data_IF_564599176613
#
_entry.id   IF_564599176613
#
_cell.length_a   1.000
_cell.length_b   1.000
_cell.length_c   1.000
_cell.angle_alpha   90.00
_cell.angle_beta   90.00
_cell.angle_gamma   90.00
#
_symmetry.space_group_name_H-M   'P 1'
#
loop_
_entity.id
_entity.type
_entity.pdbx_description
1 polymer ?
#
# COMPACT_ATOMS: atom_id res chain seq x y z
N UNK A 1 -48.29 38.07 -12.15
CA UNK A 1 -48.63 36.91 -13.48
C UNK A 1 -47.52 36.09 -13.14
N UNK A 2 -47.85 34.63 -13.69
CA UNK A 2 -47.88 33.61 -13.42
C UNK A 2 -46.97 33.38 -14.46
N UNK A 3 -45.53 32.65 -14.58
CA UNK A 3 -44.32 32.09 -15.25
C UNK A 3 -44.58 30.81 -15.54
N UNK A 4 -44.71 30.10 -16.80
CA UNK A 4 -45.12 28.47 -16.84
C UNK A 4 -44.26 27.89 -16.61
N UNK A 5 -43.93 26.95 -15.56
CA UNK A 5 -43.16 25.34 -15.19
C UNK A 5 -42.85 24.78 -16.72
N UNK A 6 -41.36 24.30 -17.19
CA UNK A 6 -41.09 23.31 -18.45
C UNK A 6 -41.33 22.20 -17.69
N UNK A 7 -41.60 21.18 -18.36
CA UNK A 7 -41.68 19.66 -17.80
C UNK A 7 -39.85 18.90 -18.20
N UNK A 8 -40.54 17.75 -17.37
CA UNK A 8 -38.92 17.58 -17.29
C UNK A 8 -38.94 16.60 -18.65
N UNK A 9 -37.18 16.11 -19.29
CA UNK A 9 -36.95 15.55 -20.31
C UNK A 9 -37.05 13.79 -19.78
N UNK A 10 -37.82 13.31 -20.77
CA UNK A 10 -37.69 11.78 -20.83
C UNK A 10 -36.52 11.07 -21.43
N UNK A 11 -36.09 9.97 -20.82
CA UNK A 11 -34.82 9.11 -21.38
C UNK A 11 -34.76 8.85 -22.64
N UNK A 12 -34.63 8.66 -23.51
CA UNK A 12 -34.14 7.77 -24.48
C UNK A 12 -34.64 6.54 -24.34
N UNK A 13 -35.25 6.08 -25.33
CA UNK A 13 -36.19 4.44 -25.55
C UNK A 13 -34.72 3.85 -26.32
N UNK A 14 -34.22 2.85 -26.02
CA UNK A 14 -32.83 1.99 -26.81
C UNK A 14 -34.24 0.88 -27.62
N UNK A 15 -33.67 0.78 -29.09
CA UNK A 15 -34.23 0.18 -29.83
C UNK A 15 -34.10 -1.75 -29.29
N UNK A 16 -35.10 -2.69 -29.35
CA UNK A 16 -35.05 -4.06 -29.25
C UNK A 16 -33.34 -4.35 -30.16
N UNK A 17 -32.56 -4.96 -29.42
CA UNK A 17 -31.78 -5.32 -29.51
C UNK A 17 -32.03 -7.42 -30.11
N UNK A 18 -31.49 -7.61 -31.79
CA UNK A 18 -32.06 -8.99 -32.31
C UNK A 18 -31.64 -9.88 -31.61
N UNK A 19 -31.76 -10.96 -31.18
CA UNK A 19 -30.58 -11.91 -30.44
C UNK A 19 -30.09 -12.52 -31.96
N UNK A 20 -28.40 -12.86 -31.17
CA UNK A 20 -27.53 -13.60 -31.25
C UNK A 20 -28.00 -15.06 -32.26
N UNK A 21 -27.49 -15.49 -32.96
CA UNK A 21 -27.83 -16.92 -33.77
C UNK A 21 -26.85 -17.69 -32.77
N UNK A 22 -27.42 -18.41 -32.36
CA UNK A 22 -26.96 -20.07 -31.50
C UNK A 22 -26.39 -20.55 -32.03
N UNK A 23 -24.83 -20.95 -31.83
CA UNK A 23 -24.24 -22.05 -32.28
C UNK A 23 -25.04 -23.92 -31.88
N UNK A 24 -25.32 -24.35 -32.78
CA UNK A 24 -25.69 -25.90 -32.64
C UNK A 24 -24.80 -26.68 -32.17
N UNK A 25 -25.18 -27.04 -30.63
CA UNK A 25 -24.53 -27.89 -29.21
C UNK A 25 -24.03 -29.10 -30.36
N UNK A 26 -23.39 -29.87 -30.53
CA UNK A 26 -23.27 -31.30 -31.48
C UNK A 26 -22.75 -32.04 -30.04
N UNK A 27 -23.27 -33.31 -29.93
CA UNK A 27 -22.87 -34.48 -28.76
C UNK A 27 -22.06 -35.23 -29.35
N UNK A 28 -21.62 -35.74 -28.27
CA UNK A 28 -20.14 -36.40 -28.75
C UNK A 28 -20.84 -37.95 -29.03
N UNK A 29 -19.92 -38.50 -30.08
CA UNK A 29 -20.19 -39.57 -30.63
C UNK A 29 -20.43 -41.05 -29.78
N UNK A 30 -20.97 -41.66 -29.53
CA UNK A 30 -20.93 -43.07 -28.34
C UNK A 30 -19.74 -44.02 -28.65
N UNK A 31 -18.90 -44.75 -27.51
CA UNK A 31 -17.92 -45.46 -27.86
C UNK A 31 -18.86 -47.25 -28.28
N UNK A 32 -17.61 -47.26 -28.71
CA UNK A 32 -18.01 -48.91 -29.75
C UNK A 32 -17.91 -50.21 -28.85
N UNK A 33 -18.96 -51.29 -28.58
CA UNK A 33 -19.14 -52.19 -27.97
C UNK A 33 -17.93 -53.36 -28.34
N UNK A 34 -17.71 -53.93 -26.67
CA UNK A 34 -16.83 -55.08 -26.41
C UNK A 34 -17.49 -56.12 -27.73
N UNK A 35 -16.18 -56.72 -28.55
CA UNK A 35 -16.27 -57.82 -28.77
C UNK A 35 -15.19 -59.00 -28.74
N UNK A 36 -15.09 -60.14 -28.44
CA UNK A 36 -14.50 -61.44 -27.48
C UNK A 36 -13.66 -61.86 -27.74
N UNK A 37 -12.75 -62.36 -26.58
CA UNK A 37 -12.29 -63.91 -26.35
C UNK A 37 -11.93 -64.53 -27.95
N UNK A 38 -10.35 -64.38 -28.70
CA UNK A 38 -9.72 -65.57 -29.29
C UNK A 38 -8.81 -66.19 -28.67
N UNK A 39 -8.64 -67.33 -28.04
CA UNK A 39 -7.64 -68.28 -27.87
C UNK A 39 -6.68 -68.52 -28.87
N UNK A 40 -5.56 -68.64 -29.00
CA UNK A 40 -4.71 -69.43 -29.58
C UNK A 40 -3.14 -70.33 -28.89
N UNK A 41 -2.96 -70.94 -28.83
CA UNK A 41 -2.96 -72.25 -28.45
C UNK A 41 -1.34 -72.44 -27.48
N UNK A 42 -0.94 -73.36 -26.73
CA UNK A 42 0.31 -73.52 -26.10
C UNK A 42 1.72 -74.61 -26.62
N UNK A 43 2.39 -73.89 -25.91
CA UNK A 43 3.86 -74.75 -25.91
C UNK A 43 5.71 -74.06 -26.77
N UNK A 44 6.15 -74.13 -25.87
CA UNK A 44 6.62 -74.92 -25.17
C UNK A 44 7.67 -74.66 -23.75
N UNK A 45 7.87 -75.08 -22.72
CA UNK A 45 8.85 -75.04 -21.81
C UNK A 45 10.32 -74.74 -22.00
N UNK A 46 10.58 -73.62 -21.83
CA UNK A 46 12.20 -73.14 -21.39
C UNK A 46 12.72 -73.07 -19.86
N UNK A 47 13.37 -73.73 -19.37
CA UNK A 47 14.03 -73.57 -17.89
C UNK A 47 14.70 -72.59 -17.76
N UNK A 48 14.14 -71.79 -17.23
CA UNK A 48 15.15 -70.18 -16.39
C UNK A 48 15.40 -70.08 -15.01
N UNK A 49 16.62 -70.28 -14.75
CA UNK A 49 17.01 -70.36 -13.22
C UNK A 49 16.68 -68.49 -12.72
N UNK A 50 16.75 -68.69 -11.43
CA UNK A 50 16.25 -67.41 -10.42
C UNK A 50 17.66 -66.51 -11.06
N UNK A 51 17.12 -65.43 -11.43
CA UNK A 51 17.74 -64.05 -11.51
C UNK A 51 17.93 -63.60 -9.89
N UNK A 52 19.30 -63.30 -9.01
CA UNK A 52 19.54 -62.99 -7.67
C UNK A 52 18.86 -61.22 -7.83
N UNK A 53 18.18 -60.65 -6.47
CA UNK A 53 17.55 -59.51 -6.26
C UNK A 53 18.79 -58.85 -6.42
N UNK A 54 18.53 -57.49 -7.08
CA UNK A 54 19.34 -56.19 -6.92
C UNK A 54 20.01 -55.78 -5.42
N UNK A 55 20.67 -55.38 -5.31
CA UNK A 55 21.89 -54.82 -4.50
C UNK A 55 20.79 -53.31 -3.68
N UNK A 56 20.68 -53.49 -2.25
CA UNK A 56 19.89 -52.50 -1.47
C UNK A 56 20.59 -51.11 -2.01
N UNK A 57 19.52 -50.16 -2.23
CA UNK A 57 19.75 -48.69 -2.40
C UNK A 57 20.48 -47.74 -1.73
N UNK A 58 21.79 -47.16 -1.80
CA UNK A 58 22.09 -46.43 -0.50
C UNK A 58 21.37 -45.30 0.24
N UNK A 59 21.74 -45.35 1.92
CA UNK A 59 20.26 -44.03 2.07
C UNK A 59 20.99 -42.72 2.04
N UNK A 60 19.85 -42.48 1.32
CA UNK A 60 19.44 -40.85 0.97
C UNK A 60 20.99 -40.15 2.06
N UNK A 61 21.02 -38.68 1.03
CA UNK A 61 22.33 -37.72 2.12
C UNK A 61 21.37 -37.20 3.12
N UNK A 62 21.93 -36.80 4.43
CA UNK A 62 21.54 -35.90 5.13
C UNK A 62 21.11 -34.88 4.43
N UNK A 63 19.60 -34.49 4.81
CA UNK A 63 18.72 -33.02 4.35
C UNK A 63 19.44 -32.10 5.28
N UNK A 64 20.66 -31.58 4.39
CA UNK A 64 21.15 -30.08 4.38
C UNK A 64 20.13 -29.14 4.21
N UNK A 65 19.87 -28.39 5.32
CA UNK A 65 19.53 -27.07 5.16
C UNK A 65 18.54 -26.95 4.19
N UNK A 66 17.49 -26.67 5.24
CA UNK A 66 16.27 -25.53 4.84
C UNK A 66 17.25 -23.83 3.60
N UNK A 67 16.83 -24.42 3.13
CA UNK A 67 17.33 -23.51 2.02
C UNK A 67 15.50 -22.29 2.27
N UNK A 68 16.77 -20.94 3.02
CA UNK A 68 15.94 -19.64 3.14
C UNK A 68 14.91 -19.60 2.10
N UNK A 69 13.65 -19.40 2.33
CA UNK A 69 12.27 -19.15 1.36
C UNK A 69 13.10 -18.10 0.42
N UNK A 70 13.46 -18.67 -1.26
CA UNK A 70 13.50 -17.29 -2.22
C UNK A 70 12.27 -16.81 -2.18
N UNK A 71 12.08 -15.58 -1.59
CA UNK A 71 11.41 -14.05 -1.40
C UNK A 71 11.87 -13.78 -2.95
N UNK A 72 10.98 -13.79 -3.80
CA UNK A 72 10.74 -13.09 -5.32
C UNK A 72 10.80 -11.77 -5.07
N UNK A 73 11.88 -10.99 -6.10
CA UNK A 73 12.41 -9.67 -5.82
C UNK A 73 13.25 -9.30 -4.78
N UNK A 74 13.84 -10.44 -4.10
CA UNK A 74 14.82 -9.98 -2.86
C UNK A 74 16.51 -9.42 -3.39
N UNK A 75 16.55 -10.05 -4.54
CA UNK A 75 17.63 -10.07 -5.16
C UNK A 75 17.97 -9.18 -6.13
N UNK A 76 16.98 -8.51 -7.14
CA UNK A 76 16.34 -7.09 -7.77
C UNK A 76 16.54 -5.92 -6.54
N UNK A 77 15.73 -6.40 -5.21
CA UNK A 77 15.84 -4.76 -4.21
C UNK A 77 17.33 -4.98 -4.07
N UNK A 78 18.15 -6.04 -3.68
CA UNK A 78 19.02 -5.79 -3.13
C UNK A 78 20.33 -5.07 -3.74
N UNK A 79 20.26 -5.85 -5.07
CA UNK A 79 21.27 -5.40 -5.87
C UNK A 79 20.61 -3.52 -6.22
N UNK A 80 19.53 -3.32 -6.08
CA UNK A 80 18.91 -1.83 -6.18
C UNK A 80 19.35 -1.02 -5.03
N UNK A 81 19.38 -1.56 -3.71
CA UNK A 81 20.01 -1.24 -2.30
C UNK A 81 21.74 -0.44 -2.76
N UNK A 82 21.76 -1.92 -3.08
CA UNK A 82 23.88 -1.67 -3.39
C UNK A 82 23.83 -0.71 -3.99
N UNK A 83 23.02 -0.45 -5.42
CA UNK A 83 23.55 0.42 -6.15
C UNK A 83 23.34 2.06 -5.40
N UNK A 84 22.03 2.16 -5.25
CA UNK A 84 21.57 3.31 -4.72
C UNK A 84 23.07 3.74 -3.41
N UNK A 85 23.71 3.16 -2.68
CA UNK A 85 24.43 3.13 -1.34
C UNK A 85 25.54 3.29 -1.53
N UNK A 86 25.93 2.66 -3.32
CA UNK A 86 27.39 3.28 -4.17
C UNK A 86 27.44 4.61 -4.31
N UNK A 87 26.10 4.72 -4.96
CA UNK A 87 25.63 6.78 -5.11
C UNK A 87 25.74 7.67 -4.52
N UNK A 88 25.90 7.04 -3.73
CA UNK A 88 25.79 8.25 -2.35
C UNK A 88 25.05 8.03 -1.19
N UNK A 89 24.73 9.25 -0.42
CA UNK A 89 24.52 8.98 1.16
C UNK A 89 22.72 9.31 0.34
N UNK A 90 21.87 9.05 1.10
CA UNK A 90 20.74 9.10 1.23
C UNK A 90 20.00 10.88 1.00
N UNK A 91 19.14 11.36 0.11
CA UNK A 91 19.22 13.12 0.12
C UNK A 91 18.49 13.59 1.07
N UNK A 92 19.14 14.53 1.69
CA UNK A 92 18.21 15.09 3.22
C UNK A 92 16.81 15.49 2.23
N UNK A 93 15.91 15.11 2.95
CA UNK A 93 14.36 15.74 3.08
C UNK A 93 14.27 17.04 1.87
N UNK A 94 14.31 17.88 2.51
CA UNK A 94 14.51 19.34 2.48
C UNK A 94 15.50 19.69 1.26
N UNK A 95 16.49 18.84 0.92
CA UNK A 95 17.00 19.38 -0.40
C UNK A 95 16.34 18.35 -1.59
N UNK A 96 15.97 17.58 -1.12
CA UNK A 96 15.07 16.25 -1.94
C UNK A 96 13.86 16.99 -2.56
N UNK A 97 13.16 17.03 -1.65
CA UNK A 97 11.74 18.16 -1.96
C UNK A 97 11.71 19.62 -2.63
N UNK A 98 13.15 20.19 -2.48
CA UNK A 98 13.64 21.39 -3.34
C UNK A 98 13.76 21.48 -4.35
N UNK A 99 14.52 20.09 -4.74
CA UNK A 99 15.01 20.03 -6.16
C UNK A 99 13.67 19.26 -7.06
N UNK A 100 12.90 18.46 -6.27
CA UNK A 100 11.94 17.91 -7.03
C UNK A 100 10.83 18.74 -7.60
N UNK A 101 10.07 20.03 -6.11
CA UNK A 101 9.58 21.03 -6.93
C UNK A 101 10.28 22.04 -8.04
N UNK A 102 11.62 22.36 -8.73
CA UNK A 102 12.23 22.62 -9.27
C UNK A 102 12.36 22.03 -10.92
N UNK A 103 12.34 20.61 -10.52
CA UNK A 103 12.19 20.06 -11.51
C UNK A 103 10.55 19.81 -12.51
N UNK A 104 9.80 20.03 -11.19
CA UNK A 104 8.01 20.07 -11.87
C UNK A 104 7.31 21.84 -11.70
N UNK A 105 8.24 22.47 -11.58
CA UNK A 105 7.82 23.77 -11.30
C UNK A 105 6.68 23.89 -12.76
N UNK A 106 6.89 23.37 -14.02
CA UNK A 106 5.95 24.01 -14.85
C UNK A 106 4.61 23.15 -14.88
N UNK A 107 4.49 22.27 -14.03
CA UNK A 107 2.79 21.63 -13.29
C UNK A 107 2.24 22.94 -12.48
N UNK A 108 2.89 23.65 -11.79
CA UNK A 108 2.17 24.57 -10.89
C UNK A 108 1.30 25.75 -12.07
N UNK A 109 0.05 26.00 -11.51
CA UNK A 109 -0.53 27.24 -11.86
C UNK A 109 0.06 28.20 -11.57
N UNK A 110 0.56 29.21 -12.52
CA UNK A 110 0.82 30.78 -12.00
C UNK A 110 0.07 31.75 -11.99
N UNK A 111 -1.47 31.30 -11.80
CA UNK A 111 -2.47 32.49 -11.05
C UNK A 111 -2.96 31.50 -9.44
N UNK A 112 -1.99 30.72 -9.04
CA UNK A 112 -1.80 30.46 -7.74
C UNK A 112 -0.78 30.55 -6.88
N UNK A 113 -0.59 30.30 -5.58
CA UNK A 113 0.82 30.79 -5.12
C UNK A 113 0.52 29.40 -4.12
N UNK A 114 1.58 29.34 -3.73
CA UNK A 114 1.74 27.70 -3.04
C UNK A 114 2.44 27.79 -2.15
N UNK A 115 1.74 26.43 -1.09
CA UNK A 115 2.34 26.90 0.59
C UNK A 115 2.67 25.06 0.24
N UNK A 116 3.88 24.80 0.48
CA UNK A 116 4.09 23.59 0.66
C UNK A 116 4.27 23.10 2.40
N UNK A 117 3.49 22.46 3.19
CA UNK A 117 3.57 21.52 4.24
C UNK A 117 4.62 20.17 3.68
N UNK A 118 5.56 19.90 5.11
CA UNK A 118 6.18 18.59 4.62
C UNK A 118 7.05 18.22 5.79
N UNK A 119 6.67 17.28 6.48
CA UNK A 119 7.54 16.59 7.59
C UNK A 119 9.02 15.75 7.33
N UNK A 120 10.04 15.47 8.08
CA UNK A 120 10.77 15.23 7.27
C UNK A 120 10.75 13.32 7.15
N UNK A 121 10.61 12.85 6.56
CA UNK A 121 10.51 11.34 6.37
C UNK A 121 12.03 10.89 6.29
N UNK A 122 12.28 9.64 6.37
CA UNK A 122 13.87 8.56 6.09
C UNK A 122 13.23 8.23 4.95
N UNK A 123 14.14 7.43 4.06
CA UNK A 123 14.11 6.57 2.83
C UNK A 123 14.58 5.45 3.03
N UNK A 124 14.25 4.19 2.83
CA UNK A 124 14.53 2.48 3.13
C UNK A 124 13.89 2.16 1.69
N UNK A 125 15.49 1.07 1.36
CA UNK A 125 14.28 0.29 0.32
C UNK A 125 14.06 -0.95 0.72
N UNK A 126 12.58 -1.47 0.57
CA UNK A 126 12.47 -2.49 0.52
C UNK A 126 13.17 -3.73 0.31
N UNK A 127 13.43 -4.82 0.74
CA UNK A 127 13.94 -6.18 0.22
C UNK A 127 12.75 -7.00 0.19
N UNK A 128 12.03 -7.52 -0.85
CA UNK A 128 11.20 -8.39 -1.30
C UNK A 128 9.53 -7.43 -1.42
N UNK A 129 8.33 -8.42 -0.79
CA UNK A 129 7.51 -7.61 -1.24
C UNK A 129 6.96 -6.88 0.33
N UNK A 130 7.67 -6.32 0.84
CA UNK A 130 7.24 -5.40 2.22
C UNK A 130 7.40 -3.94 2.51
N UNK A 131 6.77 -3.53 0.67
CA UNK A 131 6.09 -1.78 0.66
C UNK A 131 5.12 -1.45 1.76
N UNK A 132 4.41 -1.98 1.97
CA UNK A 132 3.92 -1.68 3.26
C UNK A 132 4.09 -1.59 4.91
N UNK A 133 4.82 -2.49 5.01
CA UNK A 133 6.00 -2.38 6.71
C UNK A 133 6.82 -1.23 6.16
N UNK A 134 7.51 -1.11 5.31
CA UNK A 134 8.44 -0.23 5.25
C UNK A 134 7.74 1.33 5.01
N UNK A 135 6.71 1.59 4.40
CA UNK A 135 5.99 2.79 4.29
C UNK A 135 5.61 2.81 6.01
N UNK A 136 4.97 1.90 6.86
CA UNK A 136 4.70 2.21 8.28
C UNK A 136 5.81 2.25 8.94
N UNK A 137 6.71 1.74 8.41
CA UNK A 137 8.69 2.16 9.08
C UNK A 137 8.85 3.58 8.98
N UNK A 138 8.71 3.78 7.90
CA UNK A 138 8.70 5.60 7.22
C UNK A 138 7.81 6.36 7.88
N UNK A 139 6.26 5.85 8.55
CA UNK A 139 5.66 6.86 9.37
C UNK A 139 6.00 6.70 10.94
N UNK A 140 6.32 5.77 11.15
CA UNK A 140 6.82 5.69 12.31
C UNK A 140 7.95 6.78 12.55
N UNK A 141 8.66 7.15 12.14
CA UNK A 141 9.55 8.33 12.48
C UNK A 141 8.79 9.43 12.87
N UNK A 142 7.79 9.63 12.06
CA UNK A 142 7.34 11.36 12.69
C UNK A 142 6.27 11.37 13.87
N UNK A 143 5.99 10.06 14.29
CA UNK A 143 5.01 10.06 15.95
C UNK A 143 5.84 10.02 16.43
N UNK A 144 5.54 11.01 18.43
CA UNK A 144 6.19 11.19 19.14
C UNK A 144 6.14 10.24 20.09
N UNK A 145 6.86 9.47 20.95
CA UNK A 145 8.08 10.03 20.70
C UNK A 145 8.90 8.96 19.31
N UNK A 146 9.57 9.71 18.53
CA UNK A 146 9.79 8.69 17.16
C UNK A 146 10.49 7.17 17.50
N UNK A 147 9.40 6.13 16.81
CA UNK A 147 9.93 5.22 16.71
C UNK A 147 11.06 4.44 16.44
N UNK A 148 11.83 4.22 17.51
CA UNK A 148 13.07 3.53 17.46
C UNK A 148 13.13 1.83 17.17
N UNK A 149 11.81 1.36 16.37
CA UNK A 149 11.86 -0.12 16.45
C UNK A 149 11.66 -0.03 14.85
N UNK A 150 12.95 -1.25 14.97
CA UNK A 150 13.48 -1.80 13.65
C UNK A 150 12.21 -2.31 12.65
N UNK A 151 12.59 -2.13 11.20
CA UNK A 151 11.33 -2.96 10.19
C UNK A 151 11.54 -4.63 10.66
N UNK A 152 12.05 -4.85 10.96
CA UNK A 152 12.25 -6.79 11.52
C UNK A 152 11.17 -7.16 12.14
N UNK A 153 11.23 -5.95 13.05
CA UNK A 153 10.26 -5.87 14.41
C UNK A 153 8.52 -6.13 13.69
N UNK A 154 8.69 -5.16 13.12
CA UNK A 154 7.05 -4.94 12.21
C UNK A 154 6.91 -5.82 10.68
N UNK A 155 7.51 -6.67 10.55
CA UNK A 155 7.27 -8.00 9.60
C UNK A 155 7.43 -9.05 10.58
N UNK A 156 8.06 -9.38 11.73
CA UNK A 156 7.74 -10.15 13.20
C UNK A 156 6.11 -10.35 13.22
N UNK A 157 6.03 -9.48 13.75
CA UNK A 157 4.67 -8.98 14.59
C UNK A 157 3.57 -9.23 13.33
N UNK A 158 3.61 -8.69 12.27
CA UNK A 158 2.51 -8.80 10.96
C UNK A 158 2.78 -10.46 10.90
N UNK A 159 3.62 -11.54 10.52
CA UNK A 159 3.65 -12.82 10.39
C UNK A 159 3.32 -13.94 11.71
N UNK A 160 3.23 -13.00 13.10
CA UNK A 160 3.00 -13.79 14.00
C UNK A 160 1.29 -13.61 14.45
N UNK A 161 1.51 -12.57 13.97
CA UNK A 161 -0.49 -11.63 14.06
C UNK A 161 -1.07 -12.53 12.51
N UNK A 162 -0.29 -12.81 11.50
CA UNK A 162 -0.90 -13.66 10.58
C UNK A 162 -1.59 -12.62 9.32
N UNK A 163 -1.19 -11.69 9.63
CA UNK A 163 -1.43 -9.91 8.40
C UNK A 163 -0.84 -10.29 6.91
N UNK A 164 0.34 -11.08 6.94
CA UNK A 164 1.29 -11.40 6.26
C UNK A 164 1.85 -12.74 6.05
N UNK A 165 1.95 -13.04 4.90
CA UNK A 165 2.90 -14.26 5.01
C UNK A 165 4.39 -13.96 4.41
N UNK A 166 4.77 -13.30 3.82
CA UNK A 166 5.96 -12.73 3.19
C UNK A 166 6.51 -11.34 3.46
N UNK A 167 5.77 -11.00 3.87
CA UNK A 167 5.75 -8.74 4.14
C UNK A 167 4.30 -8.13 3.44
N UNK A 168 4.06 -8.65 2.38
CA UNK A 168 2.46 -7.94 1.74
C UNK A 168 1.95 -7.92 2.49
N UNK A 169 1.44 -6.78 2.58
CA UNK A 169 -0.09 -6.23 3.00
C UNK A 169 -1.30 -5.83 2.35
N UNK A 170 -1.95 -6.55 2.45
CA UNK A 170 -3.45 -6.16 1.62
C UNK A 170 -4.52 -5.96 2.43
N UNK A 171 -4.19 -5.49 3.63
CA UNK A 171 -5.62 -4.96 4.47
C UNK A 171 -4.83 -3.64 5.21
N UNK A 172 -6.14 -2.60 5.53
CA UNK A 172 -5.31 -1.14 6.18
C UNK A 172 -5.99 -1.48 7.19
N UNK A 173 -6.84 -2.07 7.80
CA UNK A 173 -7.41 -2.58 8.81
C UNK A 173 -6.43 -3.40 9.76
N UNK A 174 -5.76 -4.46 9.25
CA UNK A 174 -4.86 -5.13 9.53
C UNK A 174 -3.31 -4.15 9.92
N UNK A 175 -2.79 -3.32 8.83
CA UNK A 175 -2.18 -2.22 8.99
C UNK A 175 -2.16 -1.25 10.38
N UNK A 176 -3.53 -0.98 10.51
CA UNK A 176 -3.97 0.02 11.29
C UNK A 176 -3.68 -0.79 13.34
N UNK A 177 -4.21 -2.07 13.33
CA UNK A 177 -3.74 -2.62 14.05
C UNK A 177 -2.46 -3.45 14.47
N UNK A 178 -1.23 -3.27 13.14
CA UNK A 178 -0.15 -3.85 13.35
C UNK A 178 0.26 -2.35 13.80
N UNK A 179 0.42 -0.95 13.69
CA UNK A 179 0.77 0.30 13.99
C UNK A 179 0.31 0.45 15.23
N UNK A 180 -0.89 0.39 16.11
CA UNK A 180 -1.32 0.70 17.36
C UNK A 180 -0.72 -0.18 18.21
N UNK A 181 -0.12 -1.37 17.84
CA UNK A 181 0.28 -2.94 18.60
C UNK A 181 2.02 -2.66 18.93
N UNK A 182 2.54 -2.08 17.67
CA UNK A 182 4.22 -1.78 17.38
C UNK A 182 4.47 -0.25 17.75
N UNK A 183 3.76 0.47 17.11
CA UNK A 183 4.46 1.85 17.48
C UNK A 183 3.78 2.67 18.82
N UNK A 184 2.69 2.21 19.02
CA UNK A 184 2.01 3.07 20.22
C UNK A 184 1.33 4.04 19.79
N UNK A 185 0.49 3.84 18.56
CA UNK A 185 0.22 4.87 18.59
C UNK A 185 -1.62 5.10 17.79
N UNK A 186 -2.03 6.53 17.50
CA UNK A 186 -3.14 6.47 17.20
C UNK A 186 -3.74 5.93 15.88
N UNK A 187 -4.50 5.03 15.51
CA UNK A 187 -4.31 4.78 13.57
C UNK A 187 -5.79 4.70 13.14
N UNK A 188 -6.19 5.50 12.62
CA UNK A 188 -8.09 5.92 11.98
C UNK A 188 -8.18 5.12 10.75
N UNK A 189 -8.62 4.01 9.77
CA UNK A 189 -8.96 3.37 9.13
C UNK A 189 -10.19 4.90 8.28
N UNK A 190 -9.70 5.50 6.94
CA UNK A 190 -10.57 6.21 6.51
C UNK A 190 -11.52 4.76 5.57
N UNK A 191 -12.65 5.13 4.92
CA UNK A 191 -13.59 4.45 3.73
C UNK A 191 -14.12 5.37 3.25
N UNK A 192 -14.26 4.73 1.57
CA UNK A 192 -14.96 5.60 1.22
C UNK A 192 -14.01 6.40 0.28
N UNK A 193 -12.78 6.13 0.28
CA UNK A 193 -11.70 6.97 -0.49
C UNK A 193 -11.44 8.11 0.30
N UNK A 194 -10.17 8.98 -0.80
CA UNK A 194 -9.39 10.31 -0.33
C UNK A 194 -10.59 11.60 -0.84
N UNK A 195 -11.96 11.35 -1.71
CA UNK A 195 -12.59 12.45 -1.92
C UNK A 195 -13.36 12.72 -0.47
N UNK A 196 -14.07 13.38 -1.01
CA UNK A 196 -15.33 13.86 -0.05
C UNK A 196 -16.49 12.28 0.71
N UNK A 197 -16.15 12.54 1.52
CA UNK A 197 -16.17 13.06 2.97
C UNK A 197 -14.91 13.34 3.54
N UNK A 198 -14.00 12.58 2.87
CA UNK A 198 -12.62 12.65 3.90
C UNK A 198 -11.90 13.35 3.39
N UNK A 199 -11.73 14.14 2.60
CA UNK A 199 -11.00 14.94 1.44
C UNK A 199 -10.19 16.11 2.88
N UNK A 200 -11.41 17.17 3.33
CA UNK A 200 -10.29 17.96 4.00
C UNK A 200 -9.71 17.51 5.61
N UNK A 201 -10.34 16.25 5.85
CA UNK A 201 -9.58 15.56 6.89
C UNK A 201 -8.12 14.97 6.64
N UNK A 202 -8.06 14.53 5.74
CA UNK A 202 -6.85 13.53 5.02
C UNK A 202 -5.78 15.16 4.46
N UNK A 203 -6.63 16.26 3.81
CA UNK A 203 -5.40 17.72 4.20
C UNK A 203 -5.41 18.10 5.37
N UNK A 204 -6.65 17.88 6.12
CA UNK A 204 -5.92 18.67 7.55
C UNK A 204 -5.11 18.03 8.70
N UNK A 205 -4.82 16.98 8.15
CA UNK A 205 -4.08 15.75 9.09
C UNK A 205 -2.65 15.98 8.13
N UNK A 206 -2.73 15.92 6.99
CA UNK A 206 -1.26 16.31 6.29
C UNK A 206 -0.21 17.74 6.69
N UNK A 207 -1.31 18.83 6.82
CA UNK A 207 -0.98 20.18 7.11
C UNK A 207 -0.98 20.16 8.55
N UNK A 208 -1.06 18.82 9.73
CA UNK A 208 -0.42 18.95 10.71
C UNK A 208 0.77 18.14 11.10
N UNK A 209 1.40 18.20 9.95
CA UNK A 209 2.83 16.55 9.89
C UNK A 209 2.55 15.45 10.54
N UNK A 210 1.00 15.49 9.99
CA UNK A 210 0.59 13.74 10.56
C UNK A 210 0.83 12.65 9.00
N UNK A 211 1.55 11.65 9.13
CA UNK A 211 1.53 10.66 8.18
C UNK A 211 0.47 9.64 8.12
N UNK A 212 0.25 9.87 6.67
CA UNK A 212 -1.37 9.27 6.19
C UNK A 212 -0.29 8.14 4.95
N UNK A 213 -0.59 6.77 5.16
CA UNK A 213 -0.52 5.53 4.32
C UNK A 213 -1.57 5.35 3.29
N UNK A 214 -1.26 4.97 2.48
CA UNK A 214 -1.98 5.16 1.11
C UNK A 214 -1.67 3.79 0.44
N UNK A 215 -2.85 2.90 0.45
CA UNK A 215 -2.65 1.88 -0.85
C UNK A 215 -2.98 2.48 -2.29
N UNK A 216 -1.93 2.21 -3.34
CA UNK A 216 -1.97 2.42 -4.55
C UNK A 216 -1.76 1.84 -5.54
N UNK A 217 -2.08 2.04 -7.07
CA UNK A 217 -1.55 0.80 -7.68
C UNK A 217 -0.37 1.36 -8.65
N UNK A 218 0.89 0.66 -8.42
CA UNK A 218 2.10 1.38 -8.84
C UNK A 218 1.91 1.09 -10.37
N UNK A 219 2.61 1.86 -11.19
CA UNK A 219 3.32 1.90 -12.83
C UNK A 219 5.06 1.86 -12.64
N UNK A 220 5.38 1.59 -13.54
CA UNK A 220 6.83 1.61 -13.80
C UNK A 220 7.95 2.37 -13.30
N UNK A 221 7.26 3.72 -13.09
CA UNK A 221 8.17 4.90 -12.57
C UNK A 221 7.97 5.05 -11.34
N UNK A 222 7.21 4.13 -10.34
CA UNK A 222 6.22 4.17 -9.68
C UNK A 222 5.06 5.16 -8.65
N UNK A 223 4.34 5.91 -9.76
CA UNK A 223 3.51 6.57 -9.93
C UNK A 223 2.24 6.04 -9.62
N UNK A 224 1.31 7.28 -9.17
CA UNK A 224 -0.07 6.22 -9.53
C UNK A 224 -0.51 5.79 -10.75
N UNK A 225 -0.96 5.08 -10.87
CA UNK A 225 -2.36 4.35 -12.13
C UNK A 225 -3.40 3.67 -11.63
N UNK A 226 -4.20 3.36 -12.96
CA UNK A 226 -5.45 2.84 -12.55
C UNK A 226 -5.12 1.50 -13.18
N UNK A 227 -4.80 -0.08 -12.93
CA UNK A 227 -4.10 -0.91 -13.05
C UNK A 227 -5.42 -2.19 -12.42
N UNK A 228 -6.45 -1.59 -12.01
CA UNK A 228 -7.41 -2.85 -11.24
C UNK A 228 -7.03 -2.95 -9.90
N UNK A 229 -5.55 -2.68 -9.35
CA UNK A 229 -4.98 -3.07 -8.01
C UNK A 229 -3.89 -4.77 -8.74
N UNK A 230 -3.69 -4.47 -10.07
CA UNK A 230 -3.01 -5.82 -10.20
C UNK A 230 -1.17 -5.47 -9.62
N UNK A 231 -0.67 -4.25 -9.52
CA UNK A 231 0.20 -3.80 -9.49
C UNK A 231 0.26 -2.85 -7.51
N UNK A 232 -1.06 -3.32 -7.09
CA UNK A 232 -1.46 -2.80 -5.32
C UNK A 232 -0.04 -2.51 -4.67
N UNK A 233 0.00 -1.33 -4.25
CA UNK A 233 1.31 -0.97 -3.75
C UNK A 233 1.14 0.34 -2.23
N UNK A 234 1.72 0.12 -1.47
CA UNK A 234 1.81 1.21 -0.51
C UNK A 234 3.06 1.80 -0.76
N UNK A 235 2.63 3.53 0.05
CA UNK A 235 3.01 4.56 -0.01
C UNK A 235 2.73 5.17 1.30
N UNK A 236 3.92 6.07 1.64
CA UNK A 236 3.39 7.07 3.08
C UNK A 236 3.60 8.35 2.19
N UNK A 237 2.62 9.20 2.68
CA UNK A 237 2.58 10.50 2.36
C UNK A 237 2.90 11.44 3.63
N UNK A 238 3.49 12.48 3.76
CA UNK A 238 3.80 13.39 5.00
C UNK A 238 3.89 14.70 4.88
N UNK A 239 3.43 15.27 3.12
CA UNK A 239 3.64 16.57 3.33
C UNK A 239 2.38 16.68 2.36
N UNK A 240 2.20 17.90 1.70
CA UNK A 240 1.13 18.34 0.87
C UNK A 240 1.41 20.25 0.49
N UNK A 241 1.40 20.08 -0.92
CA UNK A 241 1.34 21.26 -1.83
C UNK A 241 0.31 21.98 -2.04
N UNK A 242 -0.45 23.08 -1.56
CA UNK A 242 -1.61 23.35 -1.75
C UNK A 242 -1.67 24.95 -2.41
N UNK A 243 -2.19 24.75 -3.99
CA UNK A 243 -2.32 25.98 -4.60
C UNK A 243 -3.36 26.60 -3.60
N UNK A 244 -3.56 27.98 -3.19
CA UNK A 244 -3.97 28.57 -2.99
C UNK A 244 -3.79 30.60 -3.85
N UNK A 245 -5.37 30.92 -3.65
CA UNK A 245 -5.26 32.68 -4.51
C UNK A 245 -4.55 33.39 -3.37
N UNK A 246 -4.31 33.34 -2.33
CA UNK A 246 -3.87 34.26 -1.20
C UNK A 246 -3.58 33.22 -0.36
N UNK A 247 -2.18 33.31 0.40
CA UNK A 247 -1.36 33.17 1.53
C UNK A 247 -1.52 34.23 2.57
N UNK A 248 -1.95 33.39 4.04
CA UNK A 248 -2.23 34.21 4.81
C UNK A 248 -1.46 34.94 5.31
N UNK A 249 -1.67 36.49 5.73
CA UNK A 249 -0.39 37.74 5.73
C UNK A 249 0.69 36.90 6.94
N UNK A 250 0.14 36.06 7.89
CA UNK A 250 0.77 35.60 9.48
C UNK A 250 1.01 33.96 8.87
N UNK A 251 2.49 33.94 9.49
CA UNK A 251 2.47 32.40 9.74
C UNK A 251 3.47 32.06 8.81
N UNK A 252 3.59 32.20 7.17
CA UNK A 252 4.31 31.79 5.88
C UNK A 252 5.44 32.70 5.70
N UNK A 253 6.10 31.82 5.31
CA UNK A 253 7.29 32.63 4.75
C UNK A 253 7.57 32.28 3.40
N UNK A 254 7.67 33.21 2.19
CA UNK A 254 8.22 32.76 0.59
C UNK A 254 9.65 32.07 1.03
N UNK A 255 9.66 30.86 0.24
CA UNK A 255 10.92 30.77 -0.24
C UNK A 255 12.29 31.30 -1.03
N UNK A 256 13.54 31.16 -0.28
CA UNK A 256 14.07 32.46 -1.02
C UNK A 256 14.64 31.87 -2.64
N UNK A 257 14.22 30.59 -2.87
CA UNK A 257 14.67 30.15 -4.47
C UNK A 257 13.35 30.03 -4.98
N UNK A 258 12.55 30.17 -4.80
CA UNK A 258 11.49 29.37 -5.33
C UNK A 258 10.23 30.65 -5.24
N UNK A 259 9.93 31.60 -6.08
CA UNK A 259 8.94 32.89 -5.66
C UNK A 259 7.88 32.10 -5.79
N UNK A 260 6.70 32.24 -5.28
CA UNK A 260 5.26 32.09 -5.27
C UNK A 260 5.42 31.15 -4.25
N UNK A 261 6.16 29.69 -3.98
CA UNK A 261 6.30 29.14 -3.01
C UNK A 261 6.64 29.28 -1.56
N UNK A 262 5.74 29.17 -0.56
CA UNK A 262 5.45 29.43 0.77
C UNK A 262 5.60 28.49 1.99
N UNK A 263 6.28 28.62 2.91
CA UNK A 263 6.50 27.48 3.86
C UNK A 263 5.89 28.04 5.49
N UNK A 264 5.31 27.46 6.36
CA UNK A 264 5.34 27.10 7.33
C UNK A 264 6.02 28.22 8.29
N UNK A 265 5.92 29.31 9.13
CA UNK A 265 6.93 29.92 9.88
C UNK A 265 7.33 29.21 11.32
N UNK A 266 8.73 28.98 11.46
CA UNK A 266 8.98 27.79 12.44
C UNK A 266 8.41 28.27 13.15
N UNK A 267 8.66 29.42 13.64
CA UNK A 267 8.42 30.40 15.19
C UNK A 267 7.07 30.70 15.39
N UNK A 268 6.15 30.82 14.74
CA UNK A 268 5.03 31.22 14.85
C UNK A 268 3.85 30.12 14.43
N UNK A 269 2.98 30.31 15.42
CA UNK A 269 1.81 29.42 15.75
C UNK A 269 0.80 29.59 13.72
N UNK A 270 0.55 29.25 13.25
CA UNK A 270 -0.34 29.36 11.40
C UNK A 270 -1.71 28.84 11.46
N UNK A 271 -1.93 29.18 11.11
CA UNK A 271 -3.77 29.02 11.03
C UNK A 271 -3.52 28.19 9.65
N UNK A 272 -4.17 27.08 9.51
CA UNK A 272 -4.39 26.22 8.46
C UNK A 272 -4.98 27.00 7.24
N UNK A 273 -4.20 27.23 5.77
CA UNK A 273 -5.12 27.93 4.74
C UNK A 273 -6.45 27.27 4.50
N UNK A 274 -7.11 27.79 3.95
CA UNK A 274 -8.24 27.70 2.96
C UNK A 274 -8.05 26.54 2.36
N UNK A 275 -8.70 25.66 2.18
CA UNK A 275 -8.52 24.44 1.65
C UNK A 275 -8.83 24.57 -0.02
N UNK A 276 -8.09 24.16 -0.64
CA UNK A 276 -8.16 24.92 -2.20
C UNK A 276 -10.00 23.76 -2.29
N UNK A 277 -10.47 24.41 -3.17
CA UNK A 277 -12.42 23.85 -3.74
C UNK A 277 -12.25 22.33 -4.19
N UNK A 278 -12.86 21.52 -3.99
CA UNK A 278 -13.20 20.36 -4.72
C UNK A 278 -13.40 20.31 -6.07
N UNK A 279 -12.53 19.49 -6.77
CA UNK A 279 -12.77 19.41 -8.70
C UNK A 279 -11.68 20.92 -9.05
N UNK A 280 -11.09 21.65 -8.00
CA UNK A 280 -9.84 22.00 -8.63
C UNK A 280 -8.81 21.22 -9.20
N UNK A 281 -8.57 20.94 -10.17
CA UNK A 281 -7.86 19.62 -10.53
C UNK A 281 -5.88 20.34 -10.76
N UNK A 282 -4.92 19.59 -10.33
CA UNK A 282 -3.40 20.69 -10.23
C UNK A 282 -3.78 21.69 -9.56
N UNK A 283 -4.53 21.59 -7.96
CA UNK A 283 -4.23 22.81 -6.91
C UNK A 283 -4.26 22.28 -5.60
N UNK A 284 -3.57 20.65 -5.58
CA UNK A 284 -2.94 20.01 -4.53
C UNK A 284 -2.13 18.63 -5.28
N UNK A 285 -1.19 18.89 -4.52
CA UNK A 285 -0.12 17.37 -4.52
C UNK A 285 0.55 16.86 -3.27
N UNK A 286 0.33 15.75 -3.23
CA UNK A 286 1.20 15.07 -2.26
C UNK A 286 2.48 14.49 -2.57
N UNK A 287 3.18 14.56 -1.15
CA UNK A 287 4.47 14.61 -0.96
C UNK A 287 4.71 12.97 -0.89
N UNK A 288 5.25 11.94 -1.07
CA UNK A 288 5.40 10.88 -1.02
C UNK A 288 6.01 9.52 -1.18
N UNK A 289 6.29 8.93 -0.57
CA UNK A 289 7.65 8.15 -0.38
C UNK A 289 7.19 6.40 -0.44
N UNK A 290 7.41 5.91 -1.33
CA UNK A 290 7.52 4.34 -0.88
C UNK A 290 9.22 3.79 -1.03
N UNK A 291 9.18 1.99 -0.84
CA UNK A 291 9.93 1.32 -0.99
C UNK A 291 11.07 1.43 -1.94
N UNK A 292 10.91 1.59 -3.00
CA UNK A 292 11.59 1.29 -4.28
C UNK A 292 12.33 2.52 -4.39
N UNK A 293 12.34 3.50 -4.04
CA UNK A 293 12.93 5.24 -4.23
C UNK A 293 13.55 6.06 -2.62
N UNK A 294 14.81 6.51 -2.81
CA UNK A 294 14.68 7.42 -2.17
C UNK A 294 14.06 8.75 -2.16
N UNK A 295 14.08 8.75 -3.10
CA UNK A 295 13.30 10.22 -3.07
C UNK A 295 11.70 10.73 -3.22
N UNK A 296 11.90 11.70 -2.56
CA UNK A 296 10.15 11.99 -2.65
C UNK A 296 9.67 12.21 -4.39
N UNK A 297 8.00 12.00 -4.15
CA UNK A 297 7.81 11.60 -5.28
C UNK A 297 6.68 13.05 -5.48
N UNK A 298 6.34 13.56 -6.49
CA UNK A 298 5.34 14.48 -6.44
C UNK A 298 3.63 13.97 -7.57
N UNK A 299 2.88 13.39 -6.07
CA UNK A 299 1.59 13.09 -7.30
C UNK A 299 0.22 14.03 -7.25
N UNK A 300 -0.34 14.06 -8.28
CA UNK A 300 -1.57 14.99 -8.12
C UNK A 300 -2.77 13.91 -7.26
N UNK A 301 -3.39 15.48 -6.39
CA UNK A 301 -4.32 14.47 -5.10
C UNK A 301 -5.04 13.75 -5.68
N UNK A 302 -6.01 13.90 -7.54
CA UNK A 302 -6.86 13.35 -7.45
C UNK A 302 -6.58 11.93 -8.85
N UNK A 303 -5.55 12.15 -9.05
CA UNK A 303 -4.44 10.81 -9.38
C UNK A 303 -4.40 9.52 -8.17
N UNK A 304 -4.14 10.10 -6.98
CA UNK A 304 -3.67 9.49 -6.15
C UNK A 304 -5.29 8.96 -5.71
N UNK A 305 -6.03 9.50 -5.84
CA UNK A 305 -7.66 9.60 -4.83
C UNK A 305 -8.36 8.26 -6.11
N UNK A 306 -8.00 8.49 -7.66
CA UNK A 306 -8.66 7.49 -8.15
C UNK A 306 -7.75 6.25 -8.27
N UNK A 307 -6.39 6.26 -8.52
CA UNK A 307 -5.57 5.14 -8.12
C UNK A 307 -5.85 4.34 -6.67
N UNK A 308 -6.68 4.78 -5.49
CA UNK A 308 -6.70 4.14 -4.39
C UNK A 308 -8.21 3.47 -4.70
N UNK A 309 -8.84 3.85 -5.11
CA UNK A 309 -10.69 4.10 -5.29
C UNK A 309 -10.66 2.69 -6.12
N UNK A 310 -9.80 2.10 -7.14
CA UNK A 310 -9.85 1.32 -8.34
C UNK A 310 -8.87 -0.48 -7.86
N UNK A 311 -8.49 -0.02 -6.63
CA UNK A 311 -7.67 -1.06 -5.87
C UNK A 311 -8.65 -2.32 -5.97
N UNK A 312 -9.19 -3.22 -7.17
CA UNK A 312 -10.50 -4.05 -6.75
C UNK A 312 -9.89 -5.47 -7.19
N UNK A 313 -9.07 -5.82 -7.82
CA UNK A 313 -8.86 -7.41 -8.02
C UNK A 313 -7.35 -8.22 -7.56
N UNK A 314 -6.84 -8.87 -7.26
CA UNK A 314 -5.62 -9.50 -7.03
C UNK A 314 -5.29 -10.12 -8.16
N UNK A 315 -3.93 -9.65 -8.12
CA UNK A 315 -3.14 -9.71 -9.16
C UNK A 315 -3.01 -10.99 -9.68
N UNK A 316 -3.33 -11.59 -10.68
CA UNK A 316 -3.24 -12.95 -11.80
C UNK A 316 -2.05 -13.31 -11.69
N UNK A 317 -0.99 -12.43 -11.92
CA UNK A 317 0.57 -13.60 -11.52
C UNK A 317 0.99 -13.76 -10.35
N UNK A 318 -0.12 -12.92 -9.19
CA UNK A 318 0.29 -13.74 -7.58
C UNK A 318 -0.84 -14.71 -7.73
N UNK A 319 -1.83 -14.72 -8.24
CA UNK A 319 -2.65 -15.99 -8.00
C UNK A 319 -1.94 -16.97 -8.17
N UNK A 320 -0.95 -17.00 -9.90
CA UNK A 320 -0.34 -18.28 -10.41
C UNK A 320 1.39 -18.70 -9.93
N UNK A 321 1.51 -17.56 -8.83
CA UNK A 321 3.35 -17.79 -8.67
C UNK A 321 3.78 -19.10 -7.58
N UNK A 322 2.56 -19.81 -7.05
CA UNK A 322 2.29 -20.74 -6.15
C UNK A 322 2.33 -20.38 -5.07
N UNK A 323 2.78 -18.89 -4.66
CA UNK A 323 2.84 -18.65 -3.10
C UNK A 323 1.54 -18.26 -2.79
N UNK A 324 1.98 -18.57 -1.16
CA UNK A 324 0.81 -18.28 0.00
C UNK A 324 0.64 -16.57 0.06
N UNK A 325 -0.92 -15.95 -0.07
CA UNK A 325 -1.10 -14.43 0.02
C UNK A 325 -1.57 -14.52 1.37
N UNK A 326 -1.41 -13.54 2.47
CA UNK A 326 -2.71 -12.85 3.43
C UNK A 326 -3.35 -12.13 2.39
N UNK A 327 -4.51 -12.44 2.03
CA UNK A 327 -6.15 -11.62 1.41
C UNK A 327 -6.72 -11.68 2.70
N UNK A 328 -7.68 -10.59 2.89
CA UNK A 328 -9.17 -10.97 3.59
C UNK A 328 -10.27 -11.26 3.10
N UNK A 329 -11.32 -11.79 3.77
CA UNK A 329 -12.58 -11.98 3.01
C UNK A 329 -13.15 -10.57 2.42
N UNK A 330 -13.59 -10.99 1.13
CA UNK A 330 -13.66 -9.63 -0.29
C UNK A 330 -12.46 -9.59 -1.02
N UNK A 331 -11.24 -10.39 -0.85
CA UNK A 331 -10.54 -9.78 -1.48
C UNK A 331 -9.75 -8.72 -1.63
N UNK A 332 -8.63 -8.10 -2.39
CA UNK A 332 -8.03 -6.54 -2.72
C UNK A 332 -8.96 -5.58 -2.05
N UNK A 333 -10.40 -5.68 -3.04
CA UNK A 333 -11.70 -4.51 -2.62
C UNK A 333 -12.14 -4.40 -1.25
N UNK A 334 -12.05 -5.29 -0.30
CA UNK A 334 -12.57 -5.16 0.82
C UNK A 334 -11.50 -5.00 1.49
N UNK A 335 -10.50 -5.20 1.26
CA UNK A 335 -8.85 -4.66 2.26
C UNK A 335 -7.81 -3.75 1.93
N UNK A 336 -8.03 -2.93 0.83
CA UNK A 336 -7.60 -1.34 0.50
C UNK A 336 -8.70 -0.64 -0.55
N UNK A 337 -9.50 -0.94 -1.47
CA UNK A 337 -10.54 -0.07 -1.88
C UNK A 337 -10.70 0.53 -1.52
N UNK A 338 -10.60 1.87 -1.62
CA UNK A 338 -10.85 3.32 -0.93
C UNK A 338 -11.07 3.10 0.44
N UNK A 339 -9.63 2.79 0.95
CA UNK A 339 -9.38 2.66 2.18
C UNK A 339 -7.83 3.21 2.53
N UNK A 340 -7.55 3.87 3.53
CA UNK A 340 -6.26 4.64 3.86
C UNK A 340 -5.95 4.80 5.15
N UNK A 341 -5.30 4.69 5.69
CA UNK A 341 -4.92 4.90 7.18
C UNK A 341 -3.70 6.04 7.88
N UNK A 342 -4.46 6.61 8.54
CA UNK A 342 -3.92 8.30 9.47
C UNK A 342 -3.65 7.81 10.42
N UNK A 343 -1.87 8.31 10.82
CA UNK A 343 -1.27 7.81 11.65
C UNK A 343 -1.64 9.26 13.22
N UNK A 344 -1.30 8.74 13.73
CA UNK A 344 -1.06 10.04 14.83
C UNK A 344 -0.51 9.64 16.34
N UNK A 345 0.50 10.42 17.21
CA UNK A 345 0.75 10.01 18.41
C UNK A 345 -0.38 10.02 19.03
N UNK A 346 0.18 9.06 19.91
CA UNK A 346 -0.99 8.71 21.36
C UNK A 346 -0.61 10.52 22.08
N UNK A 347 -2.22 10.59 22.74
CA UNK A 347 -2.73 11.41 23.01
C UNK A 347 -2.03 11.05 24.90
N UNK A 348 -1.08 11.62 25.31
CA UNK A 348 -0.68 11.28 26.49
C UNK A 348 -1.72 11.35 27.77
N UNK A 349 -2.94 11.11 27.67
CA UNK A 349 -4.29 11.67 28.76
C UNK A 349 -4.33 10.29 28.69
N UNK A 350 -4.33 9.16 28.51
CA UNK A 350 -5.04 8.23 28.43
C UNK A 350 -4.18 6.80 28.37
N UNK A 351 -3.89 6.80 29.82
CA UNK A 351 -3.35 5.42 30.55
C UNK A 351 -4.28 5.23 31.38
N UNK A 352 -4.85 4.15 30.98
CA UNK A 352 -6.26 3.26 31.90
C UNK A 352 -5.09 2.97 33.41
N UNK A 353 -5.92 3.78 34.06
CA UNK A 353 -4.98 3.27 35.69
C UNK A 353 -5.05 2.12 35.65
N UNK A 354 -3.81 1.33 36.33
CA UNK A 354 -3.17 0.02 36.54
C UNK A 354 -3.50 0.19 37.89
N UNK A 355 -4.99 -0.98 38.39
CA UNK A 355 -5.38 -0.90 39.39
C UNK A 355 -4.00 -1.64 40.27
N UNK A 356 -3.40 -1.10 40.97
CA UNK A 356 -2.43 -1.23 41.97
C UNK A 356 -3.38 -2.02 43.57
N UNK A 357 -3.77 -3.21 43.18
CA UNK A 357 -4.07 -3.59 44.27
C UNK A 357 -3.13 -4.17 45.29
N UNK A 358 -2.58 -4.28 46.73
CA UNK A 358 -1.68 -4.72 47.36
C UNK A 358 -0.70 -4.48 48.02
N UNK A 359 -0.17 -4.18 48.87
CA UNK A 359 -0.75 -4.43 50.37
C UNK A 359 -0.17 -4.05 51.04
N UNK A 360 -0.48 -3.51 52.80
CA UNK A 360 0.41 -2.75 53.40
C UNK A 360 0.90 -3.85 54.07
N UNK A 361 2.12 -3.31 54.75
CA UNK A 361 3.17 -4.36 56.01
C UNK A 361 2.63 -3.60 57.10
N UNK A 362 1.85 -4.84 57.83
CA UNK A 362 1.89 -4.60 59.22
C UNK A 362 3.41 -4.81 59.90
N UNK A 363 3.50 -3.59 61.07
CA UNK A 363 4.81 -3.37 61.73
C UNK A 363 4.54 -4.62 62.98
N UNK A 364 6.21 -4.69 63.00
CA UNK A 364 6.42 -5.90 64.52
C UNK A 364 6.19 -4.73 65.39
N UNK A 365 6.62 -5.27 66.92
CA UNK A 365 6.28 -4.47 67.83
C UNK A 365 7.73 -5.20 68.43
N UNK A 366 7.89 -4.36 69.58
CA UNK A 366 8.97 -4.02 70.38
C UNK A 366 9.01 -2.39 71.17
#
# INVERSE_FOLDING_TARGET
>A
MISPCSPPLEPPIHPPETPAPQTPIIPPPPLPPNLPDVAFPPSPLSLQAPVPPPPPLPPPPPATGFAAPHVFGLEKSQLLKEALERAGPVPKSREDVKRLLKLHKDRFRSDLQWILFCADLPSLIQEGPQCGLVALWMAGTLLVPPSGIPLERLVQVAVERRYTAQGEMFSVADMGRLAREVLGCQAEVLHGGLGSPNRDHVLLHLVAGHPLLIPYDEDFNHEPCQRKGHKAHWAVSAGVLLGVQAVPDVGYAEDPELPGLFHPAASSPHQPPALPEEGSTGTIYLLSKQGKSWHYQLWDYDQVRDSNLQLTDFSPLRATDGREYVVPAGGVRAGLCGQALLLRPQDSSHQPAAASGQGAPASPSA
#
